data_IF_574534772741
#
_entry.id   IF_574534772741
#
_cell.length_a   1.000
_cell.length_b   1.000
_cell.length_c   1.000
_cell.angle_alpha   90.00
_cell.angle_beta   90.00
_cell.angle_gamma   90.00
#
_symmetry.space_group_name_H-M   'P 1'
#
loop_
_entity.id
_entity.type
_entity.pdbx_description
1 polymer ?
#
# COMPACT_ATOMS: atom_id res chain seq x y z
N UNK A 1 94.50 48.90 -39.38
CA UNK A 1 94.58 48.32 -40.89
C UNK A 1 93.21 48.20 -41.90
N UNK A 2 92.64 49.11 -42.31
CA UNK A 2 91.71 48.37 -43.37
C UNK A 2 92.13 47.84 -43.94
N UNK A 3 91.03 47.23 -45.16
CA UNK A 3 90.22 47.25 -45.43
C UNK A 3 88.45 46.38 -46.03
N UNK A 4 87.65 46.76 -46.00
CA UNK A 4 85.94 46.43 -46.80
C UNK A 4 86.44 45.88 -48.09
N UNK A 5 85.78 46.01 -48.94
CA UNK A 5 84.43 45.90 -49.11
C UNK A 5 83.37 44.33 -50.08
N UNK A 6 82.11 44.83 -50.35
CA UNK A 6 81.51 44.83 -51.21
C UNK A 6 80.16 43.08 -51.33
N UNK A 7 79.36 44.08 -51.09
CA UNK A 7 78.17 43.42 -52.50
C UNK A 7 77.71 42.39 -53.07
N UNK A 8 76.47 41.60 -53.22
CA UNK A 8 75.83 40.57 -53.76
C UNK A 8 74.61 40.34 -53.32
N UNK A 9 73.83 41.18 -53.73
CA UNK A 9 72.38 40.55 -54.76
C UNK A 9 71.58 39.58 -53.88
N UNK A 10 70.52 40.47 -53.76
CA UNK A 10 68.70 39.80 -53.82
C UNK A 10 68.61 38.78 -54.73
N UNK A 11 67.91 37.84 -54.33
CA UNK A 11 67.20 36.66 -55.24
C UNK A 11 65.79 36.57 -54.95
N UNK A 12 65.05 37.32 -55.07
CA UNK A 12 63.57 37.12 -55.23
C UNK A 12 63.23 35.51 -55.36
N UNK A 13 62.68 35.01 -53.91
CA UNK A 13 61.71 33.63 -53.82
C UNK A 13 60.04 34.28 -53.86
N UNK A 14 59.77 33.63 -55.40
CA UNK A 14 58.61 33.57 -55.87
C UNK A 14 58.04 32.64 -54.55
N UNK A 15 56.64 32.85 -54.03
CA UNK A 15 55.85 31.84 -53.21
C UNK A 15 54.67 31.93 -54.75
N UNK A 16 54.20 30.10 -54.35
CA UNK A 16 53.09 29.81 -55.00
C UNK A 16 51.95 30.02 -54.68
N UNK A 17 50.95 30.06 -55.08
CA UNK A 17 49.82 31.04 -54.55
C UNK A 17 49.15 29.34 -53.99
N UNK A 18 48.43 30.03 -52.90
CA UNK A 18 47.84 29.10 -51.96
C UNK A 18 46.27 28.91 -52.06
N UNK A 19 46.40 27.13 -52.37
CA UNK A 19 45.37 26.68 -52.81
C UNK A 19 44.65 26.70 -52.12
N UNK A 20 43.14 27.00 -52.61
CA UNK A 20 42.12 28.05 -51.68
C UNK A 20 41.49 25.89 -51.35
N UNK A 21 41.60 25.72 -50.78
CA UNK A 21 40.68 23.93 -49.61
C UNK A 21 39.72 24.25 -50.22
N UNK A 22 38.49 24.15 -50.87
CA UNK A 22 37.28 24.06 -50.85
C UNK A 22 37.20 23.01 -49.78
N UNK A 23 36.41 23.82 -49.19
CA UNK A 23 35.46 22.70 -47.83
C UNK A 23 34.51 21.68 -48.21
N UNK A 24 34.89 20.84 -48.78
CA UNK A 24 33.63 19.72 -48.66
C UNK A 24 32.66 19.75 -47.47
N UNK A 25 31.20 19.61 -47.89
CA UNK A 25 30.09 19.67 -46.41
C UNK A 25 30.49 18.81 -45.79
N UNK A 26 30.26 19.01 -44.55
CA UNK A 26 30.82 17.28 -44.14
C UNK A 26 29.55 15.98 -44.00
N UNK A 27 29.90 15.28 -43.93
CA UNK A 27 29.44 13.70 -43.69
C UNK A 27 28.21 13.99 -42.21
N UNK A 28 28.72 15.16 -41.61
CA UNK A 28 28.13 15.27 -40.20
C UNK A 28 26.69 15.95 -40.21
N UNK A 29 26.36 16.52 -41.59
CA UNK A 29 24.76 17.14 -42.10
C UNK A 29 24.21 16.08 -42.59
N UNK A 30 24.81 15.47 -43.93
CA UNK A 30 23.62 14.19 -44.39
C UNK A 30 23.21 13.32 -43.71
N UNK A 31 23.97 13.00 -42.03
CA UNK A 31 23.74 11.93 -41.37
C UNK A 31 22.29 12.10 -40.30
N UNK A 32 22.42 13.72 -40.34
CA UNK A 32 21.12 14.40 -39.28
C UNK A 32 19.81 14.80 -40.06
N UNK A 33 20.51 14.81 -41.76
CA UNK A 33 19.26 15.02 -42.97
C UNK A 33 18.59 13.62 -42.94
N UNK A 34 19.08 12.41 -43.15
CA UNK A 34 18.87 10.98 -43.17
C UNK A 34 18.05 10.69 -42.04
N UNK A 35 18.45 11.02 -40.89
CA UNK A 35 17.81 10.86 -39.39
C UNK A 35 16.45 11.60 -39.72
N UNK A 36 16.41 12.91 -39.52
CA UNK A 36 15.39 13.57 -39.78
C UNK A 36 13.96 13.38 -40.85
N UNK A 37 14.40 12.82 -41.86
CA UNK A 37 13.92 11.70 -42.72
C UNK A 37 13.16 10.53 -42.31
N UNK A 38 14.28 10.09 -41.96
CA UNK A 38 13.58 8.52 -41.02
C UNK A 38 12.79 9.02 -39.85
N UNK A 39 12.55 10.17 -39.24
CA UNK A 39 11.73 10.44 -37.94
C UNK A 39 10.28 11.08 -38.44
N UNK A 40 10.39 11.34 -40.06
CA UNK A 40 9.47 12.67 -40.82
C UNK A 40 8.35 11.04 -41.37
N UNK A 41 9.17 10.01 -41.78
CA UNK A 41 9.22 9.02 -42.70
C UNK A 41 7.69 8.05 -41.26
N UNK A 42 8.76 7.52 -40.18
CA UNK A 42 8.01 6.75 -39.29
C UNK A 42 7.06 7.86 -38.50
N UNK A 43 6.67 9.25 -38.52
CA UNK A 43 5.93 9.83 -38.08
C UNK A 43 4.37 10.12 -39.37
N UNK A 44 4.86 9.98 -40.39
CA UNK A 44 3.87 9.86 -41.69
C UNK A 44 3.36 8.75 -41.34
N UNK A 45 3.84 7.65 -41.20
CA UNK A 45 3.67 6.18 -40.90
C UNK A 45 2.34 5.86 -40.04
N UNK A 46 2.94 6.31 -38.55
CA UNK A 46 2.21 6.37 -37.68
C UNK A 46 0.73 7.19 -37.66
N UNK A 47 1.02 8.28 -38.31
CA UNK A 47 -0.54 9.36 -38.54
C UNK A 47 -1.32 8.52 -39.45
N UNK A 48 -0.53 7.99 -40.82
CA UNK A 48 -1.33 7.17 -41.77
C UNK A 48 -2.02 5.91 -41.35
N UNK A 49 -1.64 5.12 -40.71
CA UNK A 49 -2.08 4.08 -39.89
C UNK A 49 -2.91 4.41 -38.70
N UNK A 50 -2.63 5.32 -37.77
CA UNK A 50 -4.01 6.30 -37.05
C UNK A 50 -5.16 6.61 -37.51
N UNK A 51 -4.92 7.13 -38.85
CA UNK A 51 -5.88 7.52 -39.86
C UNK A 51 -7.04 6.21 -40.56
N UNK A 52 -6.26 5.30 -41.18
CA UNK A 52 -6.70 4.01 -41.24
C UNK A 52 -7.54 3.34 -40.15
N UNK A 53 -7.39 3.08 -38.96
CA UNK A 53 -7.71 2.48 -38.10
C UNK A 53 -9.19 3.23 -37.70
N UNK A 54 -8.83 4.71 -37.83
CA UNK A 54 -9.77 5.63 -37.23
C UNK A 54 -10.86 5.22 -38.19
N UNK A 55 -10.53 5.29 -39.64
CA UNK A 55 -11.56 5.24 -40.98
C UNK A 55 -12.16 3.34 -40.64
N UNK A 56 -11.75 2.55 -40.07
CA UNK A 56 -12.31 1.60 -40.03
C UNK A 56 -12.98 1.46 -38.95
N UNK A 57 -12.56 1.93 -37.79
CA UNK A 57 -13.53 2.18 -36.71
C UNK A 57 -15.00 2.75 -36.98
N UNK A 58 -14.89 3.70 -37.49
CA UNK A 58 -15.92 5.04 -38.33
C UNK A 58 -16.99 3.98 -39.00
N UNK A 59 -16.14 2.86 -40.07
CA UNK A 59 -16.90 2.17 -40.84
C UNK A 59 -17.81 0.97 -40.09
N UNK A 60 -17.24 0.60 -39.28
CA UNK A 60 -17.45 -0.77 -38.29
C UNK A 60 -17.82 -0.04 -36.89
N UNK A 61 -18.06 1.23 -37.07
CA UNK A 61 -19.07 1.33 -35.31
C UNK A 61 -19.49 0.46 -34.67
N UNK A 62 -20.07 -0.80 -35.07
CA UNK A 62 -20.92 -1.41 -34.42
C UNK A 62 -19.52 -2.12 -33.93
N UNK A 63 -18.76 -2.53 -33.79
CA UNK A 63 -17.26 -2.91 -32.59
C UNK A 63 -17.18 -2.33 -31.61
N UNK A 64 -17.27 -1.16 -31.91
CA UNK A 64 -16.85 -0.63 -30.42
C UNK A 64 -18.55 -0.82 -29.79
N UNK A 65 -19.27 -0.98 -30.37
CA UNK A 65 -21.03 -1.07 -29.27
C UNK A 65 -20.46 -2.47 -28.30
N UNK A 66 -20.10 -3.82 -29.48
CA UNK A 66 -19.49 -5.15 -29.15
C UNK A 66 -18.85 -4.73 -28.34
N UNK A 67 -17.44 -4.22 -27.97
CA UNK A 67 -16.67 -3.96 -27.07
C UNK A 67 -17.15 -3.04 -26.04
N UNK A 68 -17.91 -1.87 -25.93
CA UNK A 68 -18.53 -1.21 -24.61
C UNK A 68 -19.29 -2.55 -24.12
N UNK A 69 -20.43 -2.87 -24.70
CA UNK A 69 -21.05 -4.32 -24.45
C UNK A 69 -20.51 -5.65 -23.48
N UNK A 70 -19.40 -5.75 -24.10
CA UNK A 70 -18.54 -6.69 -23.27
C UNK A 70 -18.02 -6.45 -22.14
N UNK A 71 -17.43 -5.01 -22.23
CA UNK A 71 -16.66 -4.03 -21.08
C UNK A 71 -18.02 -3.70 -19.99
N UNK A 72 -19.11 -3.28 -20.07
CA UNK A 72 -20.17 -3.50 -19.17
C UNK A 72 -20.58 -4.98 -18.63
N UNK A 73 -20.66 -5.98 -19.69
CA UNK A 73 -20.80 -7.21 -18.41
C UNK A 73 -19.81 -7.83 -18.40
N UNK A 74 -18.76 -7.62 -18.60
CA UNK A 74 -17.22 -7.89 -17.40
C UNK A 74 -17.16 -7.10 -16.45
N UNK A 75 -17.17 -5.90 -16.27
CA UNK A 75 -17.90 -4.94 -15.04
C UNK A 75 -18.12 -5.45 -14.14
N UNK A 76 -19.57 -5.84 -14.57
CA UNK A 76 -21.09 -5.82 -13.97
C UNK A 76 -20.91 -7.29 -13.41
N UNK A 77 -20.59 -8.44 -13.74
CA UNK A 77 -20.09 -9.54 -13.36
C UNK A 77 -19.31 -9.73 -12.07
N UNK A 78 -18.04 -9.05 -12.57
CA UNK A 78 -17.10 -8.26 -11.52
C UNK A 78 -17.45 -7.72 -10.26
N UNK A 79 -18.14 -6.75 -10.66
CA UNK A 79 -18.91 -6.31 -9.24
C UNK A 79 -20.43 -7.02 -8.28
N UNK A 80 -20.85 -7.72 -9.36
CA UNK A 80 -21.48 -8.60 -8.68
C UNK A 80 -20.91 -9.89 -7.96
N UNK A 81 -19.46 -10.38 -8.59
CA UNK A 81 -18.94 -11.43 -8.08
C UNK A 81 -18.80 -11.00 -6.33
N UNK A 82 -17.70 -9.73 -6.66
CA UNK A 82 -17.35 -8.99 -5.27
C UNK A 82 -18.51 -8.97 -4.24
N UNK A 83 -19.60 -8.46 -4.61
CA UNK A 83 -21.17 -8.30 -3.38
C UNK A 83 -21.19 -9.63 -3.19
N UNK A 84 -21.34 -10.50 -4.05
CA UNK A 84 -21.77 -11.96 -3.93
C UNK A 84 -20.71 -12.60 -2.67
N UNK A 85 -19.59 -12.27 -3.20
CA UNK A 85 -18.52 -12.87 -2.15
C UNK A 85 -18.52 -12.11 -0.71
N UNK A 86 -18.52 -10.33 -0.78
CA UNK A 86 -19.03 -9.67 0.67
C UNK A 86 -19.91 -10.32 1.64
N UNK A 87 -20.96 -10.72 0.62
CA UNK A 87 -22.24 -11.59 1.61
C UNK A 87 -22.24 -12.66 2.38
N UNK A 88 -21.30 -13.70 0.86
CA UNK A 88 -21.17 -15.13 1.50
C UNK A 88 -19.98 -14.34 2.98
N UNK A 89 -19.06 -13.99 2.68
CA UNK A 89 -18.19 -13.78 4.25
C UNK A 89 -19.17 -13.24 5.09
N UNK A 90 -19.61 -12.33 4.62
CA UNK A 90 -20.47 -11.53 6.42
C UNK A 90 -21.27 -12.65 7.01
N UNK A 91 -21.86 -13.57 6.26
CA UNK A 91 -22.88 -14.43 6.62
C UNK A 91 -22.05 -15.79 7.20
N UNK A 92 -20.62 -15.96 7.09
CA UNK A 92 -19.48 -17.10 7.41
C UNK A 92 -19.16 -16.32 8.76
N UNK A 93 -18.86 -14.37 8.48
CA UNK A 93 -17.92 -14.31 9.87
C UNK A 93 -18.96 -13.95 10.95
N UNK A 94 -20.54 -13.97 10.71
CA UNK A 94 -21.43 -13.73 11.97
C UNK A 94 -21.59 -15.10 12.60
N UNK A 95 -21.46 -15.83 11.78
CA UNK A 95 -21.33 -17.24 13.08
C UNK A 95 -19.97 -17.66 13.69
N UNK A 96 -19.16 -16.98 13.23
CA UNK A 96 -18.03 -17.22 13.71
C UNK A 96 -17.53 -17.41 15.40
N UNK A 97 -17.16 -18.50 15.76
CA UNK A 97 -17.17 -18.47 17.33
C UNK A 97 -15.65 -19.46 17.56
N UNK A 98 -14.92 -18.95 18.64
CA UNK A 98 -13.74 -19.33 19.19
C UNK A 98 -14.31 -19.76 21.03
N UNK A 99 -14.05 -20.93 21.13
CA UNK A 99 -13.49 -21.27 22.63
C UNK A 99 -12.37 -20.96 22.81
N UNK A 100 -11.93 -20.91 24.23
CA UNK A 100 -11.00 -20.70 24.78
C UNK A 100 -9.88 -21.37 24.53
N UNK A 101 -10.14 -22.83 25.04
CA UNK A 101 -8.82 -24.20 24.26
C UNK A 101 -8.70 -24.31 23.28
N UNK A 102 -9.18 -23.86 22.29
CA UNK A 102 -8.90 -23.68 20.45
C UNK A 102 -8.27 -22.40 20.43
N UNK A 103 -8.10 -21.13 21.15
CA UNK A 103 -7.44 -19.41 21.46
C UNK A 103 -6.02 -20.48 21.79
N UNK A 104 -6.34 -21.46 22.68
CA UNK A 104 -4.75 -21.21 23.63
C UNK A 104 -3.97 -22.48 22.61
N UNK A 105 -4.78 -23.25 21.80
CA UNK A 105 -3.68 -24.18 21.43
C UNK A 105 -3.57 -23.26 20.12
N UNK A 106 -3.72 -22.58 19.43
CA UNK A 106 -3.11 -21.47 18.64
C UNK A 106 -1.36 -21.16 18.58
N UNK A 107 -1.11 -21.12 17.22
CA UNK A 107 0.21 -20.43 17.00
C UNK A 107 0.02 -18.81 17.23
N UNK A 108 1.04 -18.21 17.55
CA UNK A 108 0.87 -16.73 17.79
C UNK A 108 0.25 -15.97 16.64
N UNK A 109 1.15 -16.41 14.93
CA UNK A 109 0.50 -15.95 14.54
C UNK A 109 -1.08 -15.97 13.62
N UNK A 110 -1.31 -17.28 13.94
CA UNK A 110 -3.06 -17.96 13.98
C UNK A 110 -3.97 -17.26 15.10
N UNK A 111 -3.50 -16.89 16.39
CA UNK A 111 -4.26 -16.01 17.16
C UNK A 111 -4.46 -14.55 16.92
N UNK A 112 -3.29 -14.17 16.15
CA UNK A 112 -3.48 -12.35 15.32
C UNK A 112 -4.23 -12.70 14.15
N UNK A 113 -4.55 -13.81 13.29
CA UNK A 113 -5.50 -13.96 12.46
C UNK A 113 -7.10 -13.87 12.85
N UNK A 114 -6.85 -15.24 14.04
CA UNK A 114 -8.27 -15.04 14.98
C UNK A 114 -8.69 -14.16 15.21
N UNK A 115 -7.64 -13.02 16.00
CA UNK A 115 -8.19 -11.69 16.57
C UNK A 115 -9.02 -10.97 15.29
N UNK A 116 -8.03 -10.43 14.08
CA UNK A 116 -8.85 -10.06 12.94
C UNK A 116 -9.88 -10.57 12.36
N UNK A 117 -10.22 -11.86 12.77
CA UNK A 117 -11.57 -12.58 11.92
C UNK A 117 -12.59 -12.05 13.05
N UNK A 118 -12.31 -12.13 14.37
CA UNK A 118 -13.38 -11.45 15.11
C UNK A 118 -13.79 -9.79 15.27
N UNK A 119 -12.43 -9.35 14.51
CA UNK A 119 -13.07 -7.95 14.45
C UNK A 119 -13.97 -7.38 12.56
N UNK A 120 -13.33 -8.45 12.03
CA UNK A 120 -14.52 -8.45 10.80
C UNK A 120 -15.64 -9.31 10.96
N UNK A 121 -15.91 -9.98 11.73
CA UNK A 121 -17.62 -10.65 12.44
C UNK A 121 -17.80 -9.36 13.26
N UNK A 122 -17.66 -8.41 13.74
CA UNK A 122 -18.24 -7.26 14.53
C UNK A 122 -18.23 -6.33 13.81
N UNK A 123 -17.99 -6.70 12.04
CA UNK A 123 -17.93 -5.55 11.26
C UNK A 123 -17.41 -4.61 10.61
N UNK A 124 -16.01 -5.29 10.77
CA UNK A 124 -14.87 -4.34 10.56
C UNK A 124 -14.37 -4.87 9.21
N UNK A 125 -14.78 -4.54 8.19
CA UNK A 125 -14.48 -5.30 7.13
C UNK A 125 -12.73 -5.18 5.98
N UNK A 126 -12.24 -3.89 6.76
CA UNK A 126 -10.99 -3.43 6.40
C UNK A 126 -10.34 -4.28 7.31
N UNK A 127 -10.45 -5.24 8.85
CA UNK A 127 -9.57 -5.61 9.34
C UNK A 127 -8.55 -6.14 8.84
N UNK A 128 -7.09 -6.12 9.14
CA UNK A 128 -5.84 -6.56 8.83
C UNK A 128 -4.77 -6.75 9.08
N UNK A 129 -4.41 -7.90 9.51
CA UNK A 129 -3.07 -8.61 10.30
C UNK A 129 -1.69 -8.02 9.68
N UNK A 130 -1.19 -6.91 10.36
CA UNK A 130 -0.01 -6.08 9.81
C UNK A 130 1.22 -7.09 10.41
N UNK A 131 0.95 -7.94 11.37
CA UNK A 131 2.39 -8.38 12.12
C UNK A 131 3.27 -8.39 11.16
N UNK A 132 4.68 -8.96 11.83
CA UNK A 132 5.95 -8.77 11.06
C UNK A 132 6.96 -8.18 11.47
N UNK A 133 8.58 -8.33 11.15
CA UNK A 133 9.23 -7.64 11.61
C UNK A 133 8.92 -5.64 11.24
N UNK A 134 8.88 -5.05 12.18
CA UNK A 134 8.34 -3.30 11.88
C UNK A 134 7.44 -2.95 11.65
N UNK A 135 6.56 -3.77 12.48
CA UNK A 135 4.94 -3.33 13.17
C UNK A 135 4.65 -2.60 13.90
N UNK A 136 5.67 -2.18 14.89
CA UNK A 136 5.91 -1.24 15.81
C UNK A 136 4.98 -1.76 16.94
N UNK A 137 4.53 -2.84 17.17
CA UNK A 137 4.05 -3.07 18.11
C UNK A 137 2.59 -3.36 17.66
N UNK A 138 1.68 -3.12 16.18
CA UNK A 138 0.14 -3.26 15.50
C UNK A 138 0.42 -4.49 15.54
N UNK A 139 -0.39 -5.19 15.40
CA UNK A 139 -0.84 -7.00 15.28
C UNK A 139 -2.19 -7.10 14.13
N UNK A 140 -2.95 -6.47 14.92
CA UNK A 140 -4.03 -6.18 13.81
C UNK A 140 -5.05 -4.47 13.64
N UNK A 141 -4.94 -4.09 12.46
CA UNK A 141 -5.67 -2.85 12.62
C UNK A 141 -7.09 -2.88 11.82
N UNK A 142 -8.22 -1.93 11.88
CA UNK A 142 -9.23 -1.76 11.58
C UNK A 142 -10.10 -0.62 11.85
N UNK A 143 -10.81 -0.91 11.10
CA UNK A 143 -12.02 0.35 11.31
C UNK A 143 -12.93 0.13 11.38
N UNK A 144 -14.07 0.25 12.91
CA UNK A 144 -15.17 -0.24 13.24
C UNK A 144 -16.51 0.62 12.26
N UNK A 145 -17.38 -0.34 12.60
CA UNK A 145 -18.28 0.70 11.32
C UNK A 145 -18.98 2.27 11.86
N UNK A 146 -18.38 2.66 12.90
CA UNK A 146 -18.65 4.51 13.42
C UNK A 146 -17.59 4.42 12.82
N UNK A 147 -16.50 4.53 12.39
CA UNK A 147 -15.84 5.18 11.89
C UNK A 147 -14.28 5.51 12.80
N UNK A 148 -13.94 4.51 13.43
CA UNK A 148 -13.22 4.63 14.76
C UNK A 148 -11.66 3.26 14.29
N UNK A 149 -10.42 4.26 13.97
CA UNK A 149 -9.42 3.30 13.99
C UNK A 149 -9.09 2.86 15.04
N UNK A 150 -9.00 1.24 15.11
CA UNK A 150 -8.44 0.40 15.78
C UNK A 150 -6.89 -0.29 15.50
N UNK A 151 -6.17 -0.31 16.72
CA UNK A 151 -4.83 -0.50 16.65
C UNK A 151 -5.10 -1.60 17.60
N UNK A 152 -4.71 -3.14 17.44
CA UNK A 152 -4.79 -4.03 18.47
C UNK A 152 -2.83 -5.09 18.40
N UNK A 153 -2.60 -4.97 19.23
CA UNK A 153 -1.33 -5.64 19.75
C UNK A 153 -1.76 -7.19 20.70
N UNK A 154 -1.54 -8.21 19.43
CA UNK A 154 -1.45 -9.32 20.22
C UNK A 154 -0.78 -10.34 21.07
N UNK A 155 -0.76 -10.52 22.37
CA UNK A 155 0.08 -11.63 23.78
C UNK A 155 -0.32 -12.28 23.76
N UNK A 156 0.03 -13.49 22.86
CA UNK A 156 -0.22 -15.23 22.79
C UNK A 156 0.37 -15.77 23.78
N UNK A 157 -0.31 -16.52 24.95
CA UNK A 157 0.66 -17.18 25.26
C UNK A 157 0.13 -18.38 25.64
N UNK A 158 1.13 -19.46 25.23
CA UNK A 158 1.05 -21.11 24.48
C UNK A 158 0.28 -21.87 26.00
N UNK A 159 0.67 -21.44 27.44
CA UNK A 159 0.23 -21.64 28.63
C UNK A 159 -0.32 -21.01 28.83
N UNK A 160 -1.33 -20.04 28.26
CA UNK A 160 -2.76 -19.91 29.15
C UNK A 160 -2.58 -19.02 30.16
N UNK A 161 -3.11 -18.94 31.09
CA UNK A 161 -3.59 -18.59 32.57
C UNK A 161 -1.82 -19.08 33.14
N UNK A 162 -1.06 -19.99 32.98
CA UNK A 162 -0.12 -20.80 33.19
C UNK A 162 1.31 -20.04 32.70
N UNK A 163 0.88 -18.95 31.79
CA UNK A 163 2.36 -18.29 30.93
C UNK A 163 2.93 -17.17 31.63
N UNK A 164 3.81 -16.56 31.18
CA UNK A 164 4.39 -15.31 31.95
C UNK A 164 2.75 -14.26 31.99
N UNK A 165 2.58 -12.94 32.71
CA UNK A 165 1.63 -12.09 32.47
C UNK A 165 2.27 -11.22 31.77
N UNK A 166 1.12 -10.70 30.92
CA UNK A 166 1.22 -9.09 30.18
C UNK A 166 2.22 -8.17 31.12
N UNK A 167 2.65 -7.56 31.01
CA UNK A 167 3.36 -6.96 31.88
C UNK A 167 2.88 -4.98 31.32
N UNK A 168 3.96 -4.05 32.43
CA UNK A 168 3.55 -2.88 31.96
C UNK A 168 4.09 -2.18 30.80
N UNK A 169 5.51 -3.22 30.45
CA UNK A 169 6.10 -2.37 29.31
C UNK A 169 5.90 -3.10 27.74
N UNK A 170 4.67 -4.19 27.95
CA UNK A 170 3.98 -4.71 26.91
C UNK A 170 3.17 -3.14 26.09
N UNK A 171 2.88 -2.61 27.35
CA UNK A 171 1.72 -1.68 27.23
C UNK A 171 2.33 -0.57 26.72
N UNK A 172 3.43 -0.32 27.36
CA UNK A 172 4.51 1.00 26.97
C UNK A 172 4.34 1.11 25.56
N UNK A 173 4.89 -0.05 24.64
CA UNK A 173 5.28 -0.36 23.32
C UNK A 173 3.92 0.27 22.71
N UNK A 174 2.53 -0.02 22.90
CA UNK A 174 1.74 0.36 22.15
C UNK A 174 1.23 1.77 22.63
N UNK A 175 1.52 1.91 23.82
CA UNK A 175 1.18 3.67 23.74
C UNK A 175 2.03 4.50 23.07
N UNK A 176 2.85 3.81 23.07
CA UNK A 176 4.19 4.70 22.15
C UNK A 176 3.90 5.28 20.37
N UNK A 177 3.36 3.52 20.41
CA UNK A 177 2.93 3.67 18.45
C UNK A 177 1.56 3.64 18.23
N UNK A 178 0.89 3.50 18.91
CA UNK A 178 -1.33 3.25 18.33
C UNK A 178 -1.40 4.75 18.13
N UNK A 179 -1.12 5.64 18.78
CA UNK A 179 -1.64 7.09 18.06
C UNK A 179 -0.77 7.83 17.25
N UNK A 180 0.63 7.71 17.86
CA UNK A 180 1.16 8.68 16.63
C UNK A 180 1.81 8.15 15.64
N UNK A 181 2.06 6.60 15.31
CA UNK A 181 2.76 5.96 14.45
C UNK A 181 1.33 5.77 13.53
N UNK A 182 0.55 4.75 14.26
CA UNK A 182 -0.77 4.67 13.73
C UNK A 182 -2.07 5.25 13.48
N UNK A 183 -2.19 6.42 14.09
CA UNK A 183 -3.09 6.75 14.12
C UNK A 183 -4.58 6.36 14.68
N UNK A 184 -4.59 5.86 16.07
CA UNK A 184 -5.49 4.42 17.06
C UNK A 184 -6.50 5.82 17.28
N UNK A 185 -7.66 5.87 17.31
CA UNK A 185 -8.62 5.76 17.69
C UNK A 185 -8.28 5.37 18.90
N UNK A 186 -8.55 4.10 19.22
CA UNK A 186 -8.79 2.83 20.14
C UNK A 186 -7.55 1.90 20.17
N UNK A 187 -6.74 2.19 21.07
CA UNK A 187 -5.37 1.11 21.01
C UNK A 187 -5.87 0.24 22.03
N UNK A 188 -5.97 -1.14 22.04
CA UNK A 188 -6.06 -2.71 22.80
C UNK A 188 -4.89 -3.44 22.63
N UNK A 189 -4.41 -4.20 23.87
CA UNK A 189 -3.84 -4.90 24.35
C UNK A 189 -5.14 -6.43 24.32
N UNK A 190 -4.19 -7.36 23.39
CA UNK A 190 -5.68 -9.08 23.36
C UNK A 190 -4.72 -9.68 24.33
N UNK A 191 -4.77 -11.11 24.57
CA UNK A 191 -4.53 -11.66 25.46
C UNK A 191 -5.01 -12.96 26.33
N UNK A 192 -4.64 -13.90 25.69
CA UNK A 192 -5.75 -15.48 25.87
C UNK A 192 -4.78 -15.76 27.45
N UNK A 193 -3.84 -14.73 28.26
CA UNK A 193 -2.96 -15.11 29.50
C UNK A 193 -3.88 -14.14 30.25
N UNK A 194 -2.76 -13.83 31.52
CA UNK A 194 -3.08 -12.64 32.71
C UNK A 194 -2.61 -11.47 32.24
N UNK A 195 -2.90 -10.50 33.17
CA UNK A 195 -2.09 -9.23 32.83
C UNK A 195 -1.75 -8.59 34.22
N UNK A 196 -1.17 -8.08 34.44
CA UNK A 196 -0.89 -7.81 35.73
C UNK A 196 -1.25 -6.50 36.20
N UNK A 197 -1.35 -6.38 37.66
CA UNK A 197 -2.27 -5.54 37.93
C UNK A 197 -1.69 -3.90 37.61
N UNK A 198 -0.12 -3.58 37.84
CA UNK A 198 0.40 -2.31 37.48
C UNK A 198 0.24 -2.04 35.88
N UNK A 199 0.59 -3.37 34.98
CA UNK A 199 -0.02 -2.95 33.69
C UNK A 199 -1.76 -2.58 33.32
N UNK A 200 -3.03 -2.86 33.93
CA UNK A 200 -4.07 -2.81 33.94
C UNK A 200 -4.09 -1.06 34.95
N UNK A 201 -3.53 -0.72 36.04
CA UNK A 201 -3.72 0.44 36.41
C UNK A 201 -3.04 1.66 34.96
N UNK A 202 -1.68 0.77 34.50
CA UNK A 202 -1.21 2.12 33.31
C UNK A 202 -2.02 1.85 32.60
N UNK A 203 -2.75 0.79 31.99
CA UNK A 203 -3.43 0.97 30.82
C UNK A 203 -4.72 2.35 30.89
N UNK A 204 -5.58 2.11 32.12
CA UNK A 204 -6.68 3.26 32.24
C UNK A 204 -5.86 4.40 32.60
N UNK A 205 -4.69 5.01 32.84
CA UNK A 205 -3.59 6.07 32.49
C UNK A 205 -3.61 6.41 31.27
N UNK A 206 -3.25 5.57 30.71
CA UNK A 206 -3.02 6.41 29.04
C UNK A 206 -4.19 5.99 28.18
N UNK A 207 -5.18 5.37 28.56
CA UNK A 207 -6.81 5.28 27.50
C UNK A 207 -6.32 3.98 26.68
N UNK A 208 -5.59 3.24 27.08
CA UNK A 208 -5.29 1.44 26.65
C UNK A 208 -6.26 0.66 27.11
N UNK A 209 -7.11 0.39 25.95
CA UNK A 209 -7.78 -1.06 26.40
C UNK A 209 -7.15 -2.52 26.68
N UNK A 210 -7.45 -2.90 27.64
CA UNK A 210 -7.21 -4.60 27.82
C UNK A 210 -8.34 -5.54 27.88
N UNK A 211 -8.45 -6.77 26.31
CA UNK A 211 -8.64 -7.93 26.82
C UNK A 211 -8.10 -9.06 27.12
N UNK A 212 -8.22 -8.96 28.38
CA UNK A 212 -7.72 -10.26 29.29
C UNK A 212 -8.59 -11.33 28.79
N UNK A 213 -7.75 -12.44 28.86
CA UNK A 213 -8.35 -13.93 28.94
C UNK A 213 -10.00 -14.13 29.32
N UNK A 214 -10.99 -13.13 29.91
CA UNK A 214 -11.96 -13.58 30.47
C UNK A 214 -13.16 -12.81 29.62
N UNK A 215 -12.28 -11.22 29.05
CA UNK A 215 -13.26 -10.33 28.31
C UNK A 215 -13.25 -11.24 26.56
N UNK A 216 -11.65 -11.78 26.56
CA UNK A 216 -11.22 -12.61 25.20
C UNK A 216 -12.32 -13.70 25.27
N UNK A 217 -12.84 -14.30 26.10
CA UNK A 217 -14.00 -15.37 26.03
C UNK A 217 -15.10 -14.83 26.02
N UNK A 218 -15.33 -13.77 26.45
CA UNK A 218 -16.94 -13.12 26.33
C UNK A 218 -17.43 -12.58 24.34
N UNK A 219 -15.63 -12.57 24.05
CA UNK A 219 -15.82 -11.95 22.69
C UNK A 219 -15.52 -12.73 21.75
N UNK A 220 -14.88 -13.65 22.09
CA UNK A 220 -14.68 -14.89 21.02
C UNK A 220 -16.10 -15.99 21.04
N UNK A 221 -16.52 -15.86 22.00
CA UNK A 221 -17.94 -16.55 22.35
C UNK A 221 -19.59 -16.19 21.38
N UNK A 222 -19.08 -14.69 21.07
CA UNK A 222 -20.00 -13.98 19.82
C UNK A 222 -21.37 -13.70 20.39
N UNK A 223 -21.40 -12.91 21.29
CA UNK A 223 -22.46 -12.49 22.00
C UNK A 223 -22.72 -10.93 21.39
N UNK A 224 -22.04 -10.47 21.41
CA UNK A 224 -21.31 -8.65 21.44
C UNK A 224 -19.88 -8.49 20.88
N UNK A 225 -20.35 -7.11 19.92
CA UNK A 225 -19.30 -6.65 19.73
C UNK A 225 -18.05 -6.14 20.47
N UNK A 226 -16.82 -6.14 19.86
CA UNK A 226 -15.77 -5.69 20.96
C UNK A 226 -15.89 -4.71 21.68
N UNK A 227 -16.21 -3.28 20.82
CA UNK A 227 -16.77 -2.08 21.53
C UNK A 227 -17.71 -2.09 22.25
N UNK A 228 -18.84 -2.73 22.49
CA UNK A 228 -19.79 -2.85 23.50
C UNK A 228 -18.70 -3.49 25.08
N UNK A 229 -17.63 -4.41 25.03
CA UNK A 229 -17.65 -4.96 25.99
C UNK A 229 -16.30 -4.33 26.57
N UNK A 230 -15.76 -3.38 25.73
CA UNK A 230 -14.79 -2.32 26.81
C UNK A 230 -15.87 -1.07 27.29
N UNK A 231 -15.08 -0.89 28.02
CA UNK A 231 -15.35 0.72 28.57
C UNK A 231 -14.54 1.81 27.97
N UNK A 232 -14.97 3.14 28.33
CA UNK A 232 -15.04 4.06 27.76
C UNK A 232 -14.06 4.26 26.01
N UNK A 233 -14.36 3.51 25.44
CA UNK A 233 -14.23 3.82 24.26
C UNK A 233 -14.73 5.23 23.55
N UNK A 234 -13.94 5.43 22.54
CA UNK A 234 -14.34 7.38 22.41
C UNK A 234 -15.61 7.37 21.66
N UNK A 235 -16.23 8.29 21.37
CA UNK A 235 -17.32 8.42 20.42
C UNK A 235 -17.04 8.29 18.51
N UNK A 236 -18.25 7.99 18.44
CA UNK A 236 -18.15 7.34 17.17
C UNK A 236 -17.61 8.90 16.12
N UNK A 237 -16.46 8.10 15.20
CA UNK A 237 -16.49 9.63 14.34
C UNK A 237 -17.41 9.78 13.02
N UNK A 238 -18.13 8.97 12.82
CA UNK A 238 -19.59 9.00 11.68
C UNK A 238 -20.96 9.15 12.50
N UNK A 239 -21.80 10.45 12.79
CA UNK A 239 -22.58 10.09 12.95
C UNK A 239 -23.64 8.54 12.09
N UNK A 240 -24.11 7.75 13.55
CA UNK A 240 -25.05 6.89 13.31
C UNK A 240 -26.34 7.59 12.35
N UNK A 241 -25.93 7.06 11.31
CA UNK A 241 -27.63 7.40 10.31
C UNK A 241 -28.27 5.91 10.84
N UNK A 242 -29.23 6.64 12.04
CA UNK A 242 -30.03 5.72 12.45
C UNK A 242 -31.16 5.71 11.12
N UNK A 243 -31.19 4.96 10.41
CA UNK A 243 -32.40 4.53 9.19
C UNK A 243 -33.25 3.20 9.55
#
# INVERSE_FOLDING_TARGET
MSPRPRKGRAAASSRPPARRRTRRPGRRRQRADERLIGYLLAAALTVALAVAVIQWLLVNWWVLVVIGLLAVLAGGGRLYQRQQRAQWEAVRTQGLRYGLPQLDALHHTQFEEAVRDLMRRDGCQDALRVGGGGDLGADVKATDPYGRHWVIQCKHRRKGLAGSAVGTPDLQVLNGTARQVHGADVAVIVTNGRVTKPAVDFAGQQRLHVVDRHTLAEWAAGSRPLWDLLRAVPAPRKPTSLS
#
